data_IF_715285702890
#
_entry.id   IF_715285702890
#
_cell.length_a   1.000
_cell.length_b   1.000
_cell.length_c   1.000
_cell.angle_alpha   90.00
_cell.angle_beta   90.00
_cell.angle_gamma   90.00
#
_symmetry.space_group_name_H-M   'P 1'
#
loop_
_entity.id
_entity.type
_entity.pdbx_description
1 polymer ?
#
# COMPACT_ATOMS: atom_id res chain seq x y z
N UNK A 1 -30.93 32.36 -51.75
CA UNK A 1 -29.93 32.65 -51.28
C UNK A 1 -29.49 31.17 -49.84
N UNK A 2 -29.38 30.04 -49.70
CA UNK A 2 -29.12 28.95 -48.92
C UNK A 2 -27.96 29.45 -48.15
N UNK A 3 -28.41 29.70 -46.40
CA UNK A 3 -27.30 29.60 -45.51
C UNK A 3 -26.94 28.61 -45.52
N UNK A 4 -26.02 28.04 -45.48
CA UNK A 4 -25.25 27.08 -44.82
C UNK A 4 -24.61 27.15 -43.66
N UNK A 5 -25.23 26.27 -42.48
CA UNK A 5 -24.65 25.99 -41.09
C UNK A 5 -23.93 25.24 -41.01
N UNK A 6 -22.85 25.99 -40.51
CA UNK A 6 -21.63 25.17 -40.30
C UNK A 6 -21.38 24.51 -38.91
N UNK A 7 -21.84 23.49 -38.78
CA UNK A 7 -21.67 23.15 -37.35
C UNK A 7 -20.65 21.99 -37.24
N UNK A 8 -19.56 23.13 -36.05
CA UNK A 8 -18.50 22.68 -35.52
C UNK A 8 -18.29 21.69 -34.96
N UNK A 9 -17.82 20.73 -34.92
CA UNK A 9 -17.78 19.46 -33.61
C UNK A 9 -16.51 19.60 -33.24
N UNK A 10 -16.86 20.05 -32.09
CA UNK A 10 -15.98 20.61 -30.87
C UNK A 10 -15.37 18.62 -30.27
N UNK A 11 -14.58 18.39 -31.13
CA UNK A 11 -13.87 17.11 -29.62
C UNK A 11 -13.00 17.21 -28.63
N UNK A 12 -14.05 17.10 -27.63
CA UNK A 12 -13.58 16.50 -26.10
C UNK A 12 -12.54 16.09 -26.25
N UNK A 13 -11.14 16.16 -26.27
CA UNK A 13 -10.33 14.96 -25.75
C UNK A 13 -10.09 14.70 -24.17
N UNK A 14 -11.28 13.61 -23.85
CA UNK A 14 -11.00 13.18 -22.41
C UNK A 14 -9.32 12.69 -22.22
N UNK A 15 -8.78 13.39 -21.53
CA UNK A 15 -7.33 13.54 -21.04
C UNK A 15 -7.60 12.25 -20.03
N UNK A 16 -7.23 11.17 -20.44
CA UNK A 16 -7.21 10.15 -19.41
C UNK A 16 -5.95 10.23 -18.65
N UNK A 17 -6.13 10.71 -17.18
CA UNK A 17 -5.28 10.63 -16.34
C UNK A 17 -4.70 9.09 -16.41
N UNK A 18 -3.61 8.83 -17.13
CA UNK A 18 -3.26 7.73 -16.20
C UNK A 18 -2.54 7.50 -15.29
N UNK A 19 -3.05 6.79 -14.30
CA UNK A 19 -2.39 6.60 -13.08
C UNK A 19 -1.13 5.93 -12.71
N UNK A 20 0.03 6.75 -12.70
CA UNK A 20 1.22 5.66 -12.81
C UNK A 20 0.86 4.14 -12.27
N UNK A 21 0.31 3.25 -12.63
CA UNK A 21 0.25 2.01 -11.54
C UNK A 21 1.91 1.61 -11.31
N UNK A 22 2.55 1.19 -10.53
CA UNK A 22 3.88 0.62 -10.59
C UNK A 22 3.38 -1.32 -11.30
N UNK A 23 3.71 -0.91 -12.81
CA UNK A 23 3.39 -2.32 -13.45
C UNK A 23 4.50 -3.61 -12.98
N UNK A 24 5.48 -3.23 -12.34
CA UNK A 24 6.31 -4.25 -12.03
C UNK A 24 5.85 -4.85 -11.12
N UNK A 25 4.80 -4.16 -10.22
CA UNK A 25 4.57 -5.13 -9.05
C UNK A 25 3.33 -5.68 -9.49
N UNK A 26 3.00 -7.28 -9.34
CA UNK A 26 1.86 -7.79 -9.21
C UNK A 26 1.75 -8.41 -8.14
N UNK A 27 0.22 -7.76 -7.31
CA UNK A 27 0.02 -8.60 -6.68
C UNK A 27 0.34 -10.62 -6.65
N UNK A 28 0.25 -11.04 -5.56
CA UNK A 28 0.33 -11.98 -5.26
C UNK A 28 -1.50 -12.17 -4.78
N UNK A 29 -2.03 -12.89 -5.44
CA UNK A 29 -2.91 -13.53 -5.51
C UNK A 29 -3.61 -14.60 -4.37
N UNK A 30 -2.36 -15.39 -3.84
CA UNK A 30 -2.56 -16.56 -2.83
C UNK A 30 -2.01 -16.10 -2.11
N UNK A 31 -1.47 -15.01 -1.78
CA UNK A 31 -0.46 -14.32 -0.36
C UNK A 31 -1.80 -13.71 0.34
N UNK A 32 -2.47 -14.63 1.18
CA UNK A 32 -3.85 -14.07 2.11
C UNK A 32 -2.88 -14.68 3.62
N UNK A 33 -3.21 -13.80 4.59
CA UNK A 33 -3.39 -13.76 5.74
C UNK A 33 -4.75 -14.91 6.06
N UNK A 34 -4.07 -15.78 6.68
CA UNK A 34 -5.76 -17.13 7.84
C UNK A 34 -6.47 -15.96 8.30
N UNK A 35 -8.02 -16.11 8.51
CA UNK A 35 -8.90 -15.58 8.61
C UNK A 35 -8.80 -15.45 9.97
N UNK A 36 -8.30 -16.44 11.00
CA UNK A 36 -7.79 -15.79 12.38
C UNK A 36 -6.74 -14.73 12.52
N UNK A 37 -5.62 -14.93 11.41
CA UNK A 37 -4.87 -13.85 11.67
C UNK A 37 -5.49 -12.61 11.19
N UNK A 38 -6.57 -12.58 9.82
CA UNK A 38 -6.73 -11.03 9.73
C UNK A 38 -7.73 -10.69 10.54
N UNK A 39 -8.45 -11.74 11.29
CA UNK A 39 -9.76 -10.72 12.30
C UNK A 39 -8.52 -10.37 13.48
N UNK A 40 -8.04 -10.00 13.72
CA UNK A 40 -6.99 -9.65 14.65
C UNK A 40 -6.71 -8.31 14.77
N UNK A 41 -7.67 -7.41 15.75
CA UNK A 41 -7.81 -6.39 15.47
C UNK A 41 -6.14 -5.08 16.20
N UNK A 42 -5.93 -4.44 15.61
CA UNK A 42 -4.54 -3.49 16.21
C UNK A 42 -5.09 -2.86 17.25
N UNK A 43 -3.80 -3.73 18.84
CA UNK A 43 -4.04 -3.23 20.00
C UNK A 43 -4.01 -1.67 20.14
N UNK A 44 -3.25 -1.04 19.12
CA UNK A 44 -3.06 0.75 18.89
C UNK A 44 -3.65 1.54 18.83
N UNK A 45 -4.74 0.53 18.19
CA UNK A 45 -5.50 1.14 16.79
C UNK A 45 -6.53 2.69 17.58
N UNK A 46 -6.72 2.66 18.78
CA UNK A 46 -7.36 3.65 19.96
C UNK A 46 -5.61 4.50 20.35
N UNK A 47 -4.90 4.76 20.06
CA UNK A 47 -3.77 5.48 20.21
C UNK A 47 -2.56 5.84 18.92
N UNK A 48 -3.59 6.69 17.85
CA UNK A 48 -2.94 7.40 16.85
C UNK A 48 -1.77 7.31 16.94
N UNK A 49 -1.36 8.47 17.71
CA UNK A 49 -0.29 9.45 18.33
C UNK A 49 1.34 8.05 18.31
N UNK A 50 1.03 6.77 18.04
CA UNK A 50 1.88 6.08 18.22
C UNK A 50 2.20 5.53 16.48
N UNK A 51 2.08 6.04 15.45
CA UNK A 51 1.83 5.92 14.06
C UNK A 51 3.43 6.77 14.16
N UNK A 52 3.94 7.45 14.91
CA UNK A 52 5.36 8.28 14.76
C UNK A 52 6.55 6.96 14.94
N UNK A 53 6.00 6.85 15.73
CA UNK A 53 7.18 5.41 15.59
C UNK A 53 7.28 4.91 15.42
N UNK A 54 5.99 3.91 14.65
CA UNK A 54 5.74 3.29 13.08
C UNK A 54 6.72 3.63 12.19
N UNK A 55 6.62 5.06 11.96
CA UNK A 55 7.27 5.68 10.71
C UNK A 55 8.53 5.44 11.15
N UNK A 56 9.20 5.34 12.07
CA UNK A 56 10.70 5.31 12.41
C UNK A 56 11.06 4.11 12.50
N UNK A 57 10.36 2.78 12.39
CA UNK A 57 10.77 1.90 12.35
C UNK A 57 10.55 1.13 10.74
N UNK A 58 9.44 1.79 10.21
CA UNK A 58 9.30 1.71 8.95
C UNK A 58 10.74 2.03 7.60
N UNK A 59 11.07 3.33 8.07
CA UNK A 59 12.42 4.04 7.61
C UNK A 59 13.39 3.15 7.84
N UNK A 60 13.91 2.24 9.04
CA UNK A 60 14.83 1.44 9.44
C UNK A 60 14.57 0.35 8.82
N UNK A 61 13.42 -0.37 8.08
CA UNK A 61 12.83 -1.49 8.18
C UNK A 61 12.45 -2.21 6.52
N UNK A 62 11.82 -0.83 6.59
CA UNK A 62 10.99 -0.86 5.08
C UNK A 62 10.99 -0.12 4.21
N UNK A 63 12.00 0.61 3.89
CA UNK A 63 12.08 1.81 3.15
C UNK A 63 13.06 1.28 2.14
N UNK A 64 14.01 0.44 2.17
CA UNK A 64 14.60 0.09 1.37
C UNK A 64 14.16 -0.87 0.17
N UNK A 65 13.01 -0.91 0.44
CA UNK A 65 11.69 -1.98 -0.65
C UNK A 65 10.62 -1.24 -0.96
N UNK A 66 10.12 -0.41 -0.19
CA UNK A 66 9.23 0.30 -0.13
C UNK A 66 8.73 1.57 -0.44
N UNK A 67 10.68 2.63 -0.26
CA UNK A 67 10.19 3.72 -0.84
C UNK A 67 10.27 4.43 0.70
N UNK A 68 10.31 5.67 0.57
CA UNK A 68 10.11 6.46 1.72
C UNK A 68 8.53 7.00 1.83
N UNK A 69 8.01 6.58 0.70
CA UNK A 69 6.23 7.36 0.94
C UNK A 69 5.85 6.28 0.78
N UNK A 70 6.26 5.04 0.31
CA UNK A 70 5.45 3.44 0.80
C UNK A 70 4.81 3.51 -0.80
N UNK A 71 5.06 4.02 -1.89
CA UNK A 71 5.04 4.20 -3.30
C UNK A 71 5.41 2.43 -3.99
N UNK A 72 6.87 1.73 -3.52
CA UNK A 72 7.20 0.71 -3.91
C UNK A 72 8.40 1.47 -4.20
N UNK A 73 9.55 0.67 -4.56
CA UNK A 73 9.99 0.36 -5.77
C UNK A 73 10.32 -0.56 -6.73
N UNK A 74 10.23 -0.01 -8.21
CA UNK A 74 10.29 -1.08 -9.29
C UNK A 74 11.09 -1.94 -9.64
N UNK A 75 12.54 -1.71 -9.19
CA UNK A 75 13.36 -2.57 -9.22
C UNK A 75 13.34 -3.15 -8.45
N UNK A 76 13.12 -3.48 -6.94
CA UNK A 76 12.82 -4.46 -6.12
C UNK A 76 11.60 -5.08 -6.01
N UNK A 77 10.68 -4.73 -7.02
CA UNK A 77 9.01 -5.57 -7.62
C UNK A 77 8.41 -5.73 -5.98
N UNK A 78 8.06 -4.14 -5.27
CA UNK A 78 7.22 -4.39 -4.19
C UNK A 78 6.77 -3.20 -4.42
N UNK A 79 5.72 -3.64 -3.28
CA UNK A 79 4.06 -3.17 -3.51
C UNK A 79 4.08 -1.83 -2.96
N UNK A 80 3.12 -0.85 -3.55
CA UNK A 80 3.13 0.50 -3.41
C UNK A 80 1.91 0.30 -2.18
N UNK A 81 2.43 0.58 -1.06
CA UNK A 81 1.15 0.69 0.37
C UNK A 81 0.18 1.95 0.19
N UNK A 82 0.21 2.65 -0.95
CA UNK A 82 -0.67 3.70 -0.57
C UNK A 82 -1.83 2.66 -1.42
N UNK A 83 -2.17 2.03 -2.38
CA UNK A 83 -3.00 1.76 -3.24
C UNK A 83 -4.09 1.16 -2.08
N UNK A 84 -5.23 0.94 -3.13
CA UNK A 84 -6.17 0.69 -2.13
C UNK A 84 -6.46 -1.11 -2.14
N UNK A 85 -5.64 -1.79 -3.18
CA UNK A 85 -5.44 -2.81 -2.81
C UNK A 85 -4.51 -3.63 -1.51
N UNK A 86 -4.00 -2.32 -0.78
CA UNK A 86 -3.37 -2.75 0.38
C UNK A 86 -4.13 -2.33 1.78
N UNK A 87 -4.23 -0.66 1.04
CA UNK A 87 -5.31 -0.40 2.00
C UNK A 87 -6.62 -0.75 2.26
N UNK A 88 -7.05 -1.47 1.88
CA UNK A 88 -8.66 -1.93 1.82
C UNK A 88 -8.52 -3.55 3.27
N UNK A 89 -6.86 -3.96 2.87
CA UNK A 89 -6.55 -4.88 4.11
C UNK A 89 -6.83 -5.18 5.19
N UNK A 90 -7.40 -5.99 6.31
CA UNK A 90 -7.63 -5.81 7.45
C UNK A 90 -6.14 -5.33 8.28
N UNK A 91 -6.10 -4.57 9.49
CA UNK A 91 -4.46 -4.58 10.38
C UNK A 91 -3.94 -6.05 10.62
N UNK A 92 -4.92 -6.88 11.15
CA UNK A 92 -4.15 -8.24 11.10
C UNK A 92 -3.79 -8.95 9.88
N UNK A 93 -4.39 -8.78 8.90
CA UNK A 93 -3.62 -9.10 7.45
C UNK A 93 -2.54 -8.72 6.99
N UNK A 94 -2.55 -7.22 7.33
CA UNK A 94 -1.09 -6.53 7.11
C UNK A 94 -0.05 -6.54 8.30
N UNK A 95 -0.51 -7.04 9.65
CA UNK A 95 0.57 -7.29 10.61
C UNK A 95 0.72 -9.12 10.35
N UNK A 96 0.19 -9.98 10.02
CA UNK A 96 0.54 -11.28 9.77
C UNK A 96 1.35 -11.03 8.33
N UNK A 97 1.23 -10.41 7.50
CA UNK A 97 1.96 -10.19 5.95
C UNK A 97 3.64 -9.51 6.55
N UNK A 98 3.84 -8.69 7.42
CA UNK A 98 4.81 -8.20 7.72
C UNK A 98 5.30 -9.01 8.78
N UNK A 99 5.08 -9.78 9.32
CA UNK A 99 5.47 -10.73 10.25
C UNK A 99 6.04 -11.95 9.75
N UNK A 100 5.54 -12.66 8.69
CA UNK A 100 5.99 -13.48 8.45
C UNK A 100 6.86 -13.27 6.72
N UNK A 101 6.33 -12.46 6.09
CA UNK A 101 6.91 -12.04 4.70
C UNK A 101 6.47 -12.74 3.54
N UNK A 102 6.78 -13.07 2.39
CA UNK A 102 6.87 -13.73 1.14
C UNK A 102 8.26 -13.69 0.68
N UNK A 103 8.83 -14.80 1.14
CA UNK A 103 10.25 -14.63 1.06
C UNK A 103 10.42 -14.99 -0.65
N UNK A 104 9.50 -16.41 -1.03
CA UNK A 104 9.42 -16.21 -2.29
C UNK A 104 9.33 -15.21 -3.63
N UNK A 105 8.70 -13.85 -3.03
CA UNK A 105 9.27 -12.72 -3.36
C UNK A 105 10.14 -11.74 -3.20
N UNK A 106 10.94 -12.48 -2.45
CA UNK A 106 11.86 -10.87 -2.26
C UNK A 106 11.03 -10.38 -0.50
N UNK A 107 10.42 -10.39 0.31
CA UNK A 107 9.89 -10.11 1.26
C UNK A 107 10.17 -10.83 2.17
N UNK A 108 11.02 -10.21 3.12
CA UNK A 108 11.74 -10.91 4.26
C UNK A 108 11.19 -10.90 5.37
N UNK A 109 10.71 -12.20 6.83
CA UNK A 109 10.53 -12.23 7.27
C UNK A 109 10.65 -11.07 8.84
N UNK A 110 9.39 -10.15 9.15
CA UNK A 110 10.35 -9.50 10.01
C UNK A 110 9.31 -9.94 11.47
N UNK A 111 9.21 -11.31 11.98
CA UNK A 111 8.97 -12.02 13.13
C UNK A 111 9.85 -11.42 14.38
N UNK A 112 11.25 -11.03 13.78
CA UNK A 112 12.24 -10.66 14.86
C UNK A 112 12.11 -9.35 15.70
N UNK A 113 11.37 -8.53 14.58
CA UNK A 113 11.27 -6.84 15.18
C UNK A 113 9.55 -7.34 16.68
N UNK A 114 9.73 -6.84 17.56
CA UNK A 114 9.03 -6.92 18.71
C UNK A 114 7.15 -6.55 18.25
N UNK A 115 6.76 -7.48 18.53
CA UNK A 115 5.23 -7.62 18.31
C UNK A 115 4.35 -5.87 18.13
N UNK A 116 4.38 -4.99 19.42
CA UNK A 116 4.05 -3.94 19.15
C UNK A 116 4.88 -2.67 18.33
N UNK A 117 6.31 -3.20 18.03
CA UNK A 117 6.43 -2.12 16.64
C UNK A 117 5.84 -3.14 15.03
N UNK A 118 5.62 -4.34 15.32
CA UNK A 118 5.04 -4.68 14.29
C UNK A 118 3.82 -4.01 14.14
N UNK A 119 2.70 -3.83 14.95
CA UNK A 119 1.57 -3.06 15.05
C UNK A 119 1.73 -1.42 14.90
N UNK A 120 2.53 -0.75 15.48
CA UNK A 120 3.32 0.63 15.01
C UNK A 120 3.28 0.59 13.78
N UNK A 121 4.31 -0.29 12.87
CA UNK A 121 4.36 -0.29 11.07
C UNK A 121 3.00 -0.33 10.89
N UNK A 122 2.15 -0.78 11.40
CA UNK A 122 0.84 -1.07 10.35
C UNK A 122 0.00 0.05 10.62
N UNK A 123 0.18 0.76 11.95
CA UNK A 123 -0.44 1.86 12.02
C UNK A 123 0.10 3.46 10.96
N UNK A 124 1.56 3.37 11.25
CA UNK A 124 1.72 4.23 9.72
C UNK A 124 1.58 3.39 8.37
N UNK A 125 1.63 2.38 8.31
CA UNK A 125 0.69 2.49 6.81
C UNK A 125 0.26 2.54 6.78
N UNK A 126 -1.04 2.95 7.76
CA UNK A 126 -2.74 3.12 7.37
C UNK A 126 -2.13 4.81 7.24
N UNK A 127 -1.45 5.42 8.00
CA UNK A 127 -0.99 7.06 7.29
C UNK A 127 -0.87 7.17 5.91
N UNK A 128 -0.39 6.33 5.10
CA UNK A 128 -0.08 6.55 3.73
C UNK A 128 -1.04 6.70 2.72
N UNK A 129 -2.14 6.26 2.87
CA UNK A 129 -3.83 6.10 2.38
C UNK A 129 -3.41 7.70 1.82
N UNK A 130 -4.07 7.57 0.43
CA UNK A 130 -3.97 8.76 -0.46
C UNK A 130 -5.53 9.03 -0.10
N UNK A 131 -5.85 10.64 -0.09
CA UNK A 131 -7.29 11.31 0.06
C UNK A 131 -7.94 10.72 -1.28
#
# INVERSE_FOLDING_TARGET
>A
MKRILCMTLTLGALAAASLAQNLAYQQDATWHAPAEAASRPNPLSRRPATAAGGRKLFIRNCVECHGKDGTGIEKKHSADLQLPVVQQQSDGALFWKITNGNTGRGMPSFSKVPELQRWQIVLYIRTLKQP
#
